data_IF_541907178747
#
_entry.id   IF_541907178747
#
_cell.length_a   1.000
_cell.length_b   1.000
_cell.length_c   1.000
_cell.angle_alpha   90.00
_cell.angle_beta   90.00
_cell.angle_gamma   90.00
#
_symmetry.space_group_name_H-M   'P 1'
#
loop_
_entity.id
_entity.type
_entity.pdbx_description
1 polymer ?
#
# COMPACT_ATOMS: atom_id res chain seq x y z
N UNK A 1 14.18 7.08 -9.00
CA UNK A 1 14.71 6.43 -7.76
C UNK A 1 13.21 6.22 -6.87
N UNK A 2 13.66 4.81 -6.13
CA UNK A 2 12.44 4.16 -5.02
C UNK A 2 12.57 5.59 -3.72
N UNK A 3 13.59 5.99 -3.25
CA UNK A 3 13.50 7.49 -2.37
C UNK A 3 14.28 8.38 -2.87
N UNK A 4 13.28 9.75 -2.89
CA UNK A 4 14.04 10.60 -3.65
C UNK A 4 13.92 11.70 -2.74
N UNK A 5 14.28 11.64 -1.22
CA UNK A 5 14.29 12.58 -0.24
C UNK A 5 15.54 12.48 0.53
N UNK A 6 15.59 12.74 1.62
CA UNK A 6 16.54 12.84 2.83
C UNK A 6 16.45 11.07 2.97
N UNK A 7 15.50 10.38 2.89
CA UNK A 7 15.66 9.10 3.35
C UNK A 7 16.20 8.21 2.20
N UNK A 8 16.42 8.35 1.28
CA UNK A 8 17.34 7.56 0.25
C UNK A 8 18.79 8.11 0.31
N UNK A 9 19.20 9.12 1.07
CA UNK A 9 20.48 9.57 1.24
C UNK A 9 21.58 8.56 1.41
N UNK A 10 21.46 7.70 2.68
CA UNK A 10 22.20 6.30 3.07
C UNK A 10 22.10 5.45 1.91
N UNK A 11 21.33 4.99 1.44
CA UNK A 11 21.15 4.28 0.30
C UNK A 11 21.87 4.92 -0.95
N UNK A 12 21.84 5.50 -0.99
CA UNK A 12 22.46 6.84 -2.06
C UNK A 12 24.10 6.77 -1.58
N UNK A 13 24.29 6.60 -0.90
CA UNK A 13 26.00 6.92 -0.64
C UNK A 13 26.60 5.46 -0.47
N UNK A 14 25.89 4.38 0.20
CA UNK A 14 26.56 2.97 -0.28
C UNK A 14 26.81 2.31 -1.24
N UNK A 15 25.32 2.73 -1.95
CA UNK A 15 25.97 2.31 -3.44
C UNK A 15 26.83 3.60 -4.48
N UNK A 16 26.98 4.45 -3.89
CA UNK A 16 27.66 5.38 -4.77
C UNK A 16 29.33 5.14 -4.02
N UNK A 17 29.63 4.95 -2.18
CA UNK A 17 31.12 3.86 -2.01
C UNK A 17 31.48 2.80 -2.79
N UNK A 18 30.05 2.03 -2.75
CA UNK A 18 30.20 0.20 -3.74
C UNK A 18 30.74 0.73 -4.72
N UNK A 19 30.26 1.29 -5.86
CA UNK A 19 30.69 2.07 -7.04
C UNK A 19 32.08 2.74 -7.29
N UNK A 20 32.63 3.40 -6.37
CA UNK A 20 33.95 3.65 -6.50
C UNK A 20 34.68 2.64 -6.11
N UNK A 21 34.56 1.97 -4.73
CA UNK A 21 35.47 0.75 -4.35
C UNK A 21 35.37 -0.33 -5.44
N UNK A 22 34.39 -1.28 -5.53
CA UNK A 22 33.94 -2.23 -6.14
C UNK A 22 33.77 -2.32 -7.53
N UNK A 23 33.42 -0.81 -7.95
CA UNK A 23 32.85 -0.77 -9.93
C UNK A 23 31.52 -1.53 -10.11
N UNK A 24 30.67 -1.63 -8.94
CA UNK A 24 29.67 -2.34 -8.65
C UNK A 24 28.54 -1.52 -9.18
N UNK A 25 27.30 -1.96 -10.00
CA UNK A 25 26.13 -0.86 -9.45
C UNK A 25 25.00 -1.84 -8.82
N UNK A 26 24.11 -1.35 -8.28
CA UNK A 26 23.12 -2.23 -7.69
C UNK A 26 21.58 -1.39 -7.75
N UNK A 27 20.88 -2.24 -8.54
CA UNK A 27 19.47 -2.02 -8.20
C UNK A 27 19.17 -1.38 -7.40
N UNK A 28 18.26 -0.44 -7.22
CA UNK A 28 17.89 -0.33 -5.69
C UNK A 28 16.72 -1.07 -5.79
N UNK A 29 16.48 -1.52 -4.33
CA UNK A 29 15.24 -2.59 -4.40
C UNK A 29 14.04 -1.40 -2.82
N UNK A 30 13.19 -0.59 -3.47
CA UNK A 30 12.36 0.06 -2.28
C UNK A 30 12.25 -0.72 -0.99
N UNK A 31 11.95 -2.08 -1.37
CA UNK A 31 12.08 -2.96 0.10
C UNK A 31 13.11 -3.38 0.65
N UNK A 32 13.59 -2.52 1.11
CA UNK A 32 14.88 -2.99 1.77
C UNK A 32 14.37 -2.73 2.82
N UNK A 33 13.84 -2.85 4.04
CA UNK A 33 13.79 -3.08 5.67
C UNK A 33 13.45 -4.36 6.08
N UNK A 34 13.18 -4.62 6.84
CA UNK A 34 13.11 -5.83 8.00
C UNK A 34 11.83 -6.65 7.51
N UNK A 35 12.31 -7.77 6.99
CA UNK A 35 11.16 -9.12 7.17
C UNK A 35 10.88 -9.80 8.36
N UNK A 36 9.70 -10.10 9.10
CA UNK A 36 9.38 -10.91 9.91
C UNK A 36 9.10 -12.46 9.55
N UNK A 37 9.37 -13.22 9.60
CA UNK A 37 9.13 -14.67 9.27
C UNK A 37 8.78 -15.40 10.58
N UNK A 38 9.00 -14.81 11.18
CA UNK A 38 8.08 -15.54 12.99
C UNK A 38 7.43 -14.88 13.82
N UNK A 39 5.88 -15.03 13.22
CA UNK A 39 5.05 -14.51 13.96
C UNK A 39 4.49 -14.92 15.43
N UNK A 40 5.55 -15.80 15.95
CA UNK A 40 4.82 -17.06 16.94
C UNK A 40 4.65 -16.35 18.14
N UNK A 41 5.60 -15.33 18.44
CA UNK A 41 6.11 -14.80 19.67
C UNK A 41 5.37 -13.68 19.96
N UNK A 42 4.60 -13.28 19.39
CA UNK A 42 3.86 -11.73 18.93
C UNK A 42 2.01 -12.56 18.86
N UNK A 43 1.34 -13.41 18.62
CA UNK A 43 0.56 -13.77 18.13
C UNK A 43 -0.61 -14.87 19.00
N UNK A 44 -1.39 -14.29 19.78
CA UNK A 44 -2.15 -14.52 20.70
C UNK A 44 -3.91 -15.00 20.13
N UNK A 45 -3.84 -14.64 18.51
CA UNK A 45 -5.23 -14.85 18.40
C UNK A 45 -5.31 -15.97 17.50
N UNK A 46 -6.62 -16.32 17.13
CA UNK A 46 -7.10 -17.21 16.12
C UNK A 46 -6.95 -16.74 14.39
N UNK A 47 -5.92 -17.63 13.83
CA UNK A 47 -5.95 -16.69 12.55
C UNK A 47 -6.22 -17.68 11.76
N UNK A 48 -6.84 -17.45 10.26
CA UNK A 48 -6.82 -18.13 9.64
C UNK A 48 -5.58 -17.70 8.32
N UNK A 49 -5.87 -19.22 7.39
CA UNK A 49 -5.05 -18.59 5.99
C UNK A 49 -5.71 -17.61 4.95
N UNK A 50 -4.77 -16.67 4.77
CA UNK A 50 -5.38 -15.44 4.02
C UNK A 50 -5.33 -16.38 2.96
N UNK A 51 -6.97 -16.06 2.14
CA UNK A 51 -7.41 -16.35 0.79
C UNK A 51 -7.80 -14.98 -0.31
N UNK A 52 -6.61 -15.05 -0.74
CA UNK A 52 -6.87 -13.52 -1.45
C UNK A 52 -7.76 -13.17 -2.17
N UNK A 53 -8.76 -13.83 -2.77
CA UNK A 53 -10.05 -13.60 -3.45
C UNK A 53 -11.03 -13.21 -2.35
N UNK A 54 -10.85 -14.09 -1.16
CA UNK A 54 -11.99 -13.88 -0.14
C UNK A 54 -11.92 -12.36 0.30
N UNK A 55 -10.46 -12.20 0.74
CA UNK A 55 -9.99 -10.90 1.00
C UNK A 55 -10.35 -9.66 -0.22
N UNK A 56 -10.16 -9.60 -0.79
CA UNK A 56 -10.62 -8.88 -2.39
C UNK A 56 -12.39 -9.01 -2.36
N UNK A 57 -13.02 -9.71 -1.99
CA UNK A 57 -14.44 -9.54 -1.84
C UNK A 57 -15.02 -8.97 -1.15
N UNK A 58 -13.88 -9.09 0.52
CA UNK A 58 -14.34 -8.32 1.60
C UNK A 58 -14.41 -7.01 1.21
N UNK A 59 -12.76 -6.72 1.20
CA UNK A 59 -12.74 -4.87 0.09
C UNK A 59 -14.23 -5.07 -0.72
N UNK A 60 -14.63 -5.18 -1.65
CA UNK A 60 -15.51 -5.20 -2.67
C UNK A 60 -16.80 -4.52 -1.70
N UNK A 61 -17.11 -5.46 -0.45
CA UNK A 61 -17.97 -5.36 0.39
C UNK A 61 -17.78 -4.29 1.18
N UNK A 62 -16.86 -3.39 1.27
CA UNK A 62 -16.68 -1.64 1.52
C UNK A 62 -15.83 -2.00 2.81
N UNK A 63 -15.16 -3.23 3.30
CA UNK A 63 -14.04 -3.83 4.71
C UNK A 63 -12.85 -2.96 4.47
N UNK A 64 -12.36 -2.51 5.43
CA UNK A 64 -10.87 -1.75 5.24
C UNK A 64 -9.82 -2.87 5.76
N UNK A 65 -8.81 -2.99 4.86
CA UNK A 65 -8.05 -4.34 5.42
C UNK A 65 -6.15 -3.52 6.20
N UNK A 66 -5.82 -3.87 7.28
CA UNK A 66 -4.48 -3.89 7.46
C UNK A 66 -3.61 -4.74 6.55
N UNK A 67 -2.66 -4.27 5.62
CA UNK A 67 -2.22 -4.92 4.91
C UNK A 67 -0.78 -4.95 5.35
N UNK A 68 0.25 -6.16 5.84
CA UNK A 68 1.54 -5.99 6.62
C UNK A 68 2.10 -7.53 5.66
N UNK A 69 3.05 -7.13 4.52
CA UNK A 69 4.04 -8.24 4.04
C UNK A 69 5.20 -7.85 4.35
N UNK A 70 5.75 -9.20 3.76
CA UNK A 70 7.39 -8.92 3.10
C UNK A 70 8.36 -7.98 4.15
N UNK A 71 9.51 -7.24 3.57
CA UNK A 71 10.24 -6.33 3.51
C UNK A 71 9.55 -4.90 3.45
N UNK A 72 9.64 -4.13 5.18
CA UNK A 72 9.10 -2.99 4.55
C UNK A 72 9.81 -2.21 3.77
N UNK A 73 8.93 -1.09 3.55
CA UNK A 73 9.67 0.28 2.44
C UNK A 73 11.06 1.09 2.70
N UNK A 74 11.19 0.89 1.55
CA UNK A 74 12.02 2.69 2.51
C UNK A 74 11.57 3.84 1.87
N UNK A 75 11.65 4.86 3.25
CA UNK A 75 10.92 5.81 2.39
C UNK A 75 9.41 6.04 3.23
N UNK A 76 9.37 7.17 3.17
CA UNK A 76 7.80 7.86 3.72
C UNK A 76 6.66 6.95 2.88
N UNK A 77 6.66 6.44 2.49
CA UNK A 77 5.35 6.00 1.37
C UNK A 77 5.23 4.22 1.55
N UNK A 78 4.05 4.30 1.92
CA UNK A 78 3.55 2.76 2.05
C UNK A 78 3.29 1.86 0.26
N UNK A 79 3.92 1.23 0.09
CA UNK A 79 3.85 0.52 -1.23
C UNK A 79 3.42 -0.69 -1.35
N UNK A 80 2.26 -1.06 -0.40
CA UNK A 80 1.92 -2.40 -0.58
C UNK A 80 2.62 -3.35 0.05
N UNK A 81 3.44 -3.48 1.38
CA UNK A 81 3.88 -4.23 2.44
C UNK A 81 3.71 -3.79 3.54
N UNK A 82 3.16 -2.20 4.11
CA UNK A 82 3.27 -1.96 5.18
C UNK A 82 1.81 -0.63 4.55
N UNK A 83 0.80 -1.33 4.42
CA UNK A 83 -0.62 -0.49 3.68
C UNK A 83 -1.74 -0.73 4.18
N UNK A 84 -2.73 0.19 4.46
CA UNK A 84 -4.31 -0.03 4.53
C UNK A 84 -4.58 -0.02 3.13
N UNK A 85 -5.19 -0.82 2.85
CA UNK A 85 -6.45 -1.59 1.59
C UNK A 85 -7.73 -0.75 1.91
N UNK A 86 -8.51 -0.31 0.89
CA UNK A 86 -10.08 0.17 0.53
C UNK A 86 -10.36 -0.39 -1.06
N UNK A 87 -11.70 0.12 -0.77
CA UNK A 87 -12.32 -0.20 -1.73
C UNK A 87 -12.65 1.51 -2.62
N UNK A 88 -11.65 1.95 -3.95
CA UNK A 88 -11.48 3.47 -4.38
C UNK A 88 -12.85 3.84 -4.92
N UNK A 89 -14.22 3.03 -5.32
CA UNK A 89 -15.35 2.90 -5.95
C UNK A 89 -16.53 4.03 -4.56
N UNK A 90 -15.91 3.60 -3.65
CA UNK A 90 -16.91 4.16 -2.20
C UNK A 90 -16.12 5.54 -2.38
N UNK A 91 -17.58 6.62 -2.83
CA UNK A 91 -17.18 8.02 -2.78
C UNK A 91 -16.90 8.52 -0.99
N UNK A 92 -17.44 8.01 -0.28
CA UNK A 92 -16.73 8.20 1.45
C UNK A 92 -16.08 7.56 1.91
N UNK A 93 -14.86 6.81 1.07
CA UNK A 93 -13.79 6.00 1.87
C UNK A 93 -13.05 6.94 2.89
N UNK A 94 -12.61 8.20 1.73
CA UNK A 94 -11.70 9.17 2.23
C UNK A 94 -12.42 9.40 3.85
N UNK A 95 -13.65 10.02 3.74
CA UNK A 95 -13.80 10.33 4.96
C UNK A 95 -14.03 9.04 6.17
N UNK A 96 -14.51 8.70 6.36
CA UNK A 96 -14.39 7.06 6.85
C UNK A 96 -13.49 6.94 7.25
N UNK A 97 -11.69 6.74 6.33
CA UNK A 97 -10.61 6.01 7.06
C UNK A 97 -10.09 7.89 7.44
N UNK A 98 -10.17 8.73 7.09
CA UNK A 98 -9.55 9.63 7.69
C UNK A 98 -10.04 9.87 9.43
N UNK A 99 -11.84 9.84 9.33
CA UNK A 99 -12.06 10.21 10.52
C UNK A 99 -12.13 8.86 11.63
N UNK A 100 -11.57 7.54 11.28
CA UNK A 100 -12.16 6.30 11.72
C UNK A 100 -10.92 5.73 12.27
N UNK A 101 -10.00 5.80 11.40
CA UNK A 101 -8.68 4.62 11.55
C UNK A 101 -7.53 6.27 11.61
N UNK A 102 -7.08 7.17 10.65
CA UNK A 102 -6.22 8.34 10.84
C UNK A 102 -6.27 9.04 12.08
N UNK A 103 -7.39 9.32 12.15
CA UNK A 103 -7.94 10.45 13.11
C UNK A 103 -7.55 11.74 12.82
N UNK A 104 -7.45 12.60 11.27
CA UNK A 104 -6.42 13.34 10.78
C UNK A 104 -7.77 14.33 10.23
N UNK A 105 -7.07 15.18 9.58
CA UNK A 105 -8.23 16.60 8.46
C UNK A 105 -8.34 15.68 7.51
N UNK A 106 -10.21 15.96 7.42
CA UNK A 106 -10.56 15.69 6.25
C UNK A 106 -10.20 15.39 4.87
N UNK A 107 -9.56 17.07 4.26
CA UNK A 107 -9.06 17.52 3.26
C UNK A 107 -7.93 16.81 2.92
N UNK A 108 -7.15 15.51 3.43
CA UNK A 108 -5.89 14.86 3.46
C UNK A 108 -6.09 13.83 1.96
N UNK A 109 -6.15 13.82 0.81
CA UNK A 109 -6.43 13.17 0.12
C UNK A 109 -5.72 10.97 0.37
N UNK A 110 -5.92 10.29 -0.83
CA UNK A 110 -5.07 8.68 -0.47
C UNK A 110 -4.80 8.95 -1.97
N UNK A 111 -4.04 7.75 -2.39
CA UNK A 111 -3.22 7.42 -3.40
C UNK A 111 -4.18 5.77 -3.88
N UNK A 112 -4.08 5.75 -5.14
CA UNK A 112 -4.20 4.64 -5.82
C UNK A 112 -3.26 3.93 -5.55
N UNK A 113 -3.32 2.50 -5.83
CA UNK A 113 -2.39 1.41 -6.25
C UNK A 113 -3.23 0.88 -7.27
N UNK A 114 -2.65 0.81 -8.37
CA UNK A 114 -3.19 0.58 -10.09
C UNK A 114 -2.33 -0.45 -10.53
N UNK A 115 -2.59 -1.62 -11.16
CA UNK A 115 -1.62 -2.44 -11.63
C UNK A 115 -1.41 -2.26 -13.17
N UNK A 116 -0.06 -2.20 -13.05
CA UNK A 116 0.50 -1.42 -14.04
C UNK A 116 0.00 -1.61 -15.58
N UNK A 117 -0.45 -2.27 -15.76
CA UNK A 117 -1.26 -2.43 -17.27
C UNK A 117 -2.34 -1.95 -17.55
N UNK A 118 -3.17 -1.48 -16.90
CA UNK A 118 -4.50 -0.57 -16.57
C UNK A 118 -3.67 1.16 -16.72
N UNK A 119 -2.53 1.45 -15.95
CA UNK A 119 -2.90 2.57 -15.38
C UNK A 119 -3.59 3.60 -16.51
N UNK A 120 -3.11 3.57 -18.27
CA UNK A 120 -3.62 4.25 -19.06
C UNK A 120 -4.88 4.69 -19.67
N UNK A 121 -5.48 3.40 -19.00
CA UNK A 121 -7.02 3.51 -19.10
C UNK A 121 -7.40 4.87 -18.02
N UNK A 122 -7.04 4.87 -16.64
CA UNK A 122 -7.68 5.45 -15.80
C UNK A 122 -7.01 6.89 -15.72
N UNK A 123 -5.38 7.54 -16.13
CA UNK A 123 -5.30 8.36 -15.05
C UNK A 123 -4.18 8.74 -16.62
N UNK A 124 -4.01 10.03 -16.92
CA UNK A 124 -3.18 10.89 -18.16
C UNK A 124 -1.71 10.56 -17.57
N UNK A 125 -0.95 9.92 -17.63
CA UNK A 125 -0.14 9.35 -17.75
C UNK A 125 0.78 8.72 -18.67
N UNK A 126 2.00 9.20 -19.30
CA UNK A 126 3.03 8.41 -20.37
C UNK A 126 3.99 7.16 -19.79
N UNK A 127 4.30 7.34 -18.68
CA UNK A 127 5.06 6.85 -17.47
C UNK A 127 4.58 6.29 -16.24
N UNK A 128 4.67 5.09 -16.01
CA UNK A 128 4.22 4.29 -14.93
C UNK A 128 5.11 5.01 -13.47
N UNK A 129 4.27 5.41 -12.32
CA UNK A 129 4.93 5.76 -11.29
C UNK A 129 4.94 4.38 -9.88
N UNK A 130 5.78 4.00 -9.71
CA UNK A 130 6.10 2.69 -9.15
C UNK A 130 6.47 3.13 -7.37
N UNK A 131 6.67 4.27 -7.54
CA UNK A 131 6.78 4.68 -5.92
C UNK A 131 6.22 6.01 -5.41
N UNK A 132 4.74 6.34 -6.11
CA UNK A 132 4.24 7.30 -5.70
C UNK A 132 4.69 8.96 -6.12
N UNK A 133 4.63 9.18 -6.89
CA UNK A 133 6.49 10.20 -7.17
C UNK A 133 5.20 10.91 -8.48
N UNK A 134 4.38 10.27 -8.81
CA UNK A 134 3.03 11.31 -10.10
C UNK A 134 2.18 11.71 -9.76
N UNK A 135 1.61 12.75 -9.95
CA UNK A 135 0.48 13.31 -9.72
C UNK A 135 -0.27 13.38 -11.09
N UNK A 136 -0.77 12.73 -11.51
CA UNK A 136 -1.62 12.73 -12.81
C UNK A 136 -3.50 13.23 -12.92
N UNK A 137 -3.87 13.46 -14.09
CA UNK A 137 -5.54 13.80 -13.58
C UNK A 137 -5.90 12.21 -13.87
N UNK A 138 -7.45 12.18 -13.55
CA UNK A 138 -8.07 11.00 -13.36
C UNK A 138 -9.38 11.07 -14.56
N UNK A 139 -9.39 9.67 -15.17
CA UNK A 139 -9.88 10.23 -16.44
C UNK A 139 -11.37 9.68 -16.09
N UNK A 140 -11.60 8.86 -15.02
CA UNK A 140 -12.23 7.95 -15.06
C UNK A 140 -13.21 8.51 -13.52
N UNK A 141 -14.44 8.89 -13.76
CA UNK A 141 -14.99 8.74 -12.65
C UNK A 141 -15.61 7.03 -11.54
N UNK A 142 -15.10 6.19 -11.80
CA UNK A 142 -15.34 5.29 -11.48
C UNK A 142 -14.90 4.87 -10.04
N UNK A 143 -14.07 5.94 -9.82
CA UNK A 143 -12.81 5.93 -8.82
C UNK A 143 -12.92 6.98 -7.53
N UNK A 144 -14.02 7.24 -6.95
CA UNK A 144 -14.16 8.54 -6.66
C UNK A 144 -13.31 9.04 -5.29
N UNK A 145 -13.43 7.58 -4.43
CA UNK A 145 -12.49 7.48 -3.24
C UNK A 145 -10.70 8.30 -3.28
N UNK A 146 -10.24 7.63 -4.68
CA UNK A 146 -8.80 8.21 -5.03
C UNK A 146 -8.73 9.62 -5.52
N UNK A 147 -9.69 10.08 -5.70
CA UNK A 147 -9.59 11.20 -6.67
C UNK A 147 -9.53 12.30 -6.12
N UNK A 148 -8.50 13.26 -5.88
CA UNK A 148 -8.64 14.88 -5.39
C UNK A 148 -9.51 15.67 -5.98
N UNK A 149 -9.67 16.62 -5.07
CA UNK A 149 -10.71 17.79 -5.60
C UNK A 149 -10.50 18.81 -6.55
N UNK A 150 -9.17 19.00 -7.02
CA UNK A 150 -8.83 19.17 -8.81
C UNK A 150 -8.59 17.93 -9.82
N UNK A 151 -9.67 17.00 -9.68
CA UNK A 151 -9.53 15.73 -10.29
C UNK A 151 -8.54 15.22 -10.60
N UNK A 152 -6.63 15.23 -9.43
CA UNK A 152 -6.18 14.60 -9.84
C UNK A 152 -6.17 13.67 -9.03
N UNK A 153 -4.83 12.34 -9.03
CA UNK A 153 -4.82 11.27 -7.69
C UNK A 153 -3.05 10.97 -7.70
N UNK A 154 -2.42 10.73 -7.07
CA UNK A 154 -0.91 10.29 -6.89
C UNK A 154 -1.04 8.83 -6.47
N UNK A 155 -0.82 8.79 -8.28
CA UNK A 155 -0.88 7.05 -8.17
C UNK A 155 0.32 6.39 -8.02
N UNK A 156 0.12 5.05 -7.52
CA UNK A 156 1.27 3.69 -7.27
C UNK A 156 0.76 2.62 -8.66
N UNK A 157 1.67 2.95 -9.59
CA UNK A 157 1.51 1.40 -10.37
C UNK A 157 2.44 0.06 -10.01
N UNK A 158 1.62 -1.39 -10.16
CA UNK A 158 2.01 -1.73 -9.54
C UNK A 158 2.40 -3.33 -10.00
N UNK A 159 3.72 -3.53 -10.23
CA UNK A 159 4.04 -4.60 -10.91
C UNK A 159 4.21 -5.94 -10.87
N UNK A 160 3.77 -6.62 -11.07
CA UNK A 160 4.04 -8.18 -10.59
C UNK A 160 5.08 -9.39 -10.24
N UNK A 161 6.66 -8.32 -11.20
CA UNK A 161 7.96 -8.82 -10.60
C UNK A 161 8.32 -8.02 -9.61
N UNK A 162 7.88 -6.75 -9.56
CA UNK A 162 8.71 -6.29 -8.01
C UNK A 162 7.73 -6.70 -6.66
N UNK A 163 6.21 -6.97 -6.59
CA UNK A 163 5.64 -7.22 -5.57
C UNK A 163 4.49 -7.85 -5.92
N UNK A 164 4.74 -9.22 -5.97
CA UNK A 164 3.97 -10.12 -6.86
C UNK A 164 2.40 -10.47 -5.40
N UNK A 165 2.84 -10.31 -4.66
CA UNK A 165 1.46 -10.43 -3.19
C UNK A 165 0.71 -9.16 -3.21
N UNK A 166 1.20 -8.35 -3.47
CA UNK A 166 0.19 -6.38 -3.84
C UNK A 166 -0.31 -6.70 -4.94
N UNK A 167 0.30 -7.31 -6.14
CA UNK A 167 -0.26 -7.64 -7.15
C UNK A 167 -1.62 -8.05 -7.42
N UNK A 168 -1.30 -9.63 -6.61
CA UNK A 168 -2.77 -10.74 -6.56
C UNK A 168 -3.65 -10.06 -5.75
N UNK A 169 -3.24 -9.40 -4.73
CA UNK A 169 -4.71 -8.57 -3.99
C UNK A 169 -5.30 -7.92 -5.11
N UNK A 170 -4.84 -6.75 -5.69
CA UNK A 170 -5.92 -6.07 -6.68
C UNK A 170 -6.02 -6.90 -7.57
N UNK A 171 -5.25 -7.32 -8.30
CA UNK A 171 -5.92 -8.42 -9.35
C UNK A 171 -7.13 -9.36 -8.96
N UNK A 172 -7.19 -10.04 -7.87
CA UNK A 172 -8.50 -10.89 -7.71
C UNK A 172 -9.50 -9.47 -7.22
N UNK A 173 -9.51 -8.50 -6.65
CA UNK A 173 -9.80 -7.36 -6.44
C UNK A 173 -10.53 -6.94 -8.04
N UNK A 174 -9.66 -6.81 -8.82
CA UNK A 174 -10.23 -6.76 -10.49
C UNK A 174 -10.99 -7.01 -11.06
N UNK A 175 -10.47 -8.78 -10.60
CA UNK A 175 -11.54 -10.01 -11.03
C UNK A 175 -12.89 -9.65 -10.60
N UNK A 176 -13.21 -8.79 -9.24
CA UNK A 176 -14.32 -9.35 -8.93
C UNK A 176 -15.60 -7.76 -9.56
N UNK A 177 -14.47 -6.72 -9.57
CA UNK A 177 -15.08 -5.08 -9.56
C UNK A 177 -14.78 -4.86 -10.89
N UNK A 178 -13.96 -5.39 -11.51
CA UNK A 178 -13.83 -4.59 -13.30
C UNK A 178 -13.00 -3.26 -12.69
N UNK A 179 -12.66 -3.06 -11.71
CA UNK A 179 -11.59 -1.95 -10.91
C UNK A 179 -9.91 -2.30 -10.64
N UNK A 180 -9.07 -2.19 -11.86
CA UNK A 180 -8.12 -2.08 -11.89
C UNK A 180 -7.00 -2.26 -10.49
N UNK A 181 -7.16 -1.27 -9.07
CA UNK A 181 -6.79 -0.54 -8.51
C UNK A 181 -7.54 -0.79 -7.41
N UNK A 182 -6.44 0.06 -5.82
CA UNK A 182 -7.21 -0.46 -4.41
C UNK A 182 -6.42 0.82 -4.01
N UNK A 183 -7.51 1.83 -3.00
CA UNK A 183 -7.04 2.68 -2.12
C UNK A 183 -5.94 2.12 -1.36
N UNK A 184 -4.16 2.68 -1.33
CA UNK A 184 -3.60 2.35 -0.53
C UNK A 184 -3.27 3.65 0.34
N UNK A 185 -3.00 3.43 1.62
CA UNK A 185 -2.42 4.38 2.35
C UNK A 185 -0.94 4.17 3.23
N UNK A 186 -0.37 4.47 4.41
CA UNK A 186 0.15 3.87 5.33
C UNK A 186 -0.04 3.21 6.57
N UNK A 187 -0.15 2.50 6.53
CA UNK A 187 -0.45 1.49 7.67
C UNK A 187 0.25 1.71 9.16
N UNK A 188 -0.81 3.05 9.10
CA UNK A 188 -0.56 3.98 10.90
C UNK A 188 -1.82 4.40 11.31
N UNK A 189 -1.71 4.96 12.32
CA UNK A 189 -2.78 6.30 12.79
C UNK A 189 -2.14 7.28 12.73
N UNK A 190 -1.61 7.56 14.17
CA UNK A 190 -1.13 8.86 14.69
C UNK A 190 0.69 8.79 14.22
N UNK A 191 0.91 7.32 14.74
CA UNK A 191 2.16 6.60 14.91
C UNK A 191 3.35 6.69 13.74
N UNK A 192 4.24 6.51 13.96
CA UNK A 192 5.19 5.95 12.84
C UNK A 192 4.20 4.62 11.69
N UNK A 193 4.56 4.67 10.67
CA UNK A 193 4.07 3.24 9.69
C UNK A 193 4.66 2.19 10.27
N UNK A 194 3.65 1.45 10.48
CA UNK A 194 4.12 0.04 11.65
C UNK A 194 5.38 -0.56 11.06
N UNK A 195 6.16 -0.82 11.40
CA UNK A 195 7.54 -1.82 11.53
C UNK A 195 7.42 -3.28 11.58
N UNK A 196 6.49 -3.81 12.28
CA UNK A 196 6.87 -5.19 13.04
C UNK A 196 5.58 -5.38 13.03
N UNK A 197 5.18 -7.18 12.99
CA UNK A 197 3.72 -7.46 13.38
C UNK A 197 3.15 -7.13 14.69
N UNK A 198 3.32 -6.88 15.60
CA UNK A 198 3.28 -6.38 17.07
C UNK A 198 2.83 -5.28 17.53
N UNK A 199 3.18 -4.32 16.16
CA UNK A 199 2.84 -2.55 15.52
C UNK A 199 1.63 -3.15 14.97
N UNK A 200 1.70 -3.63 14.11
CA UNK A 200 0.10 -3.86 13.03
C UNK A 200 -0.73 -4.24 14.22
N UNK A 201 -0.20 -5.29 15.04
CA UNK A 201 -1.49 -5.74 15.77
C UNK A 201 -2.25 -4.75 16.95
N UNK A 202 -0.91 -3.85 17.24
CA UNK A 202 -1.84 -2.97 17.92
C UNK A 202 -2.15 -2.12 17.27
N UNK A 203 -1.97 -1.72 16.42
CA UNK A 203 -2.58 -0.57 15.32
C UNK A 203 -3.90 -0.75 15.28
N UNK A 204 -4.24 -2.22 14.66
CA UNK A 204 -5.12 -2.57 14.33
C UNK A 204 -6.35 -3.13 15.23
N UNK A 205 -6.05 -3.18 16.55
CA UNK A 205 -6.80 -3.20 17.88
C UNK A 205 -7.47 -1.73 17.98
N UNK A 206 -6.68 -0.81 17.86
CA UNK A 206 -7.08 0.52 18.61
C UNK A 206 -7.88 1.25 17.41
N UNK A 207 -7.88 0.76 16.43
CA UNK A 207 -8.75 1.64 14.82
C UNK A 207 -9.74 0.36 14.21
N UNK A 208 -10.31 1.22 14.03
CA UNK A 208 -11.63 0.64 13.31
C UNK A 208 -11.38 -0.41 12.04
N UNK A 209 -10.28 -0.58 11.39
CA UNK A 209 -9.53 -1.78 10.68
C UNK A 209 -10.70 -2.97 10.64
N UNK A 210 -11.14 -3.51 9.68
CA UNK A 210 -12.34 -4.79 9.95
C UNK A 210 -11.31 -6.19 9.90
N UNK A 211 -10.31 -5.87 9.34
CA UNK A 211 -9.56 -7.20 8.79
C UNK A 211 -8.27 -6.52 8.83
N UNK A 212 -7.34 -7.75 9.43
CA UNK A 212 -5.67 -7.60 9.27
C UNK A 212 -5.34 -8.62 8.64
N UNK A 213 -4.14 -8.00 7.62
CA UNK A 213 -3.15 -9.51 6.83
C UNK A 213 -1.71 -9.10 7.42
N UNK A 214 -1.40 -10.30 8.20
CA UNK A 214 0.11 -10.11 8.46
C UNK A 214 0.90 -11.50 7.39
N UNK A 215 1.23 -11.37 6.49
CA UNK A 215 1.68 -12.60 5.19
C UNK A 215 0.53 -13.48 4.77
N UNK A 216 0.55 -14.63 5.30
CA UNK A 216 -0.46 -15.71 5.69
C UNK A 216 -1.43 -15.70 6.02
N UNK A 217 -1.43 -14.96 7.26
CA UNK A 217 -2.45 -15.24 8.28
C UNK A 217 -3.57 -13.96 8.07
N UNK A 218 -4.40 -14.34 8.61
CA UNK A 218 -5.70 -13.30 8.74
C UNK A 218 -6.50 -13.24 9.84
N UNK A 219 -6.73 -12.01 10.11
CA UNK A 219 -7.51 -11.84 11.48
C UNK A 219 -8.87 -10.98 10.68
N UNK A 220 -10.11 -11.48 11.56
CA UNK A 220 -10.97 -10.78 11.25
C UNK A 220 -11.93 -9.96 12.72
N UNK A 221 -12.70 -9.23 12.63
CA UNK A 221 -13.13 -8.24 14.08
C UNK A 221 -14.05 -8.83 13.98
#
# INVERSE_FOLDING_TARGET
PPAIGDEGQAIGTYQHADYMINKQIHKSNVYAGIEYDNLMDVWPYKYEKADYKEIAQEIANGKIVGWFQGKSESGNRALGNRSILADPRNPDIKDIINHTIKMREDFRPFAPAVLEEHYKEYFDTRLPSPYMSRICKVKSDKVPGITHVDNTARIQTVNKKFNKKFYNIINEFYKITGIPMLLNTSFNCREPIVESPKHAINTFKRTELDILVINDKVIIK
#
